data_IF_999663580277
#
_entry.id   IF_999663580277
#
_cell.length_a   1.000
_cell.length_b   1.000
_cell.length_c   1.000
_cell.angle_alpha   90.00
_cell.angle_beta   90.00
_cell.angle_gamma   90.00
#
_symmetry.space_group_name_H-M   'P 1'
#
loop_
_entity.id
_entity.type
_entity.pdbx_description
1 polymer ?
#
# COMPACT_ATOMS: atom_id res chain seq x y z
N UNK A 1 -13.97 27.95 -12.17
CA UNK A 1 -13.51 28.69 -14.32
C UNK A 1 -14.78 28.57 -14.84
N UNK A 2 -14.89 29.85 -15.70
CA UNK A 2 -15.84 30.33 -16.89
C UNK A 2 -15.44 30.01 -18.20
N UNK A 3 -16.52 29.18 -18.36
CA UNK A 3 -16.42 28.62 -19.96
C UNK A 3 -17.70 29.09 -20.68
N UNK A 4 -17.50 29.82 -22.16
CA UNK A 4 -18.85 30.08 -22.44
C UNK A 4 -20.25 30.63 -21.51
N UNK A 5 -19.56 31.66 -21.01
CA UNK A 5 -20.67 31.80 -20.10
C UNK A 5 -21.72 31.65 -19.17
N UNK A 6 -21.02 29.90 -19.11
CA UNK A 6 -21.27 29.56 -17.17
C UNK A 6 -20.09 28.83 -16.61
N UNK A 7 -20.56 29.23 -15.40
CA UNK A 7 -19.24 28.85 -14.49
C UNK A 7 -19.52 27.84 -13.99
N UNK A 8 -18.21 27.11 -14.16
CA UNK A 8 -17.96 25.49 -13.83
C UNK A 8 -17.45 25.54 -12.38
N UNK A 9 -18.38 24.59 -11.53
CA UNK A 9 -18.05 24.58 -10.50
C UNK A 9 -17.55 23.21 -9.93
N UNK A 10 -17.60 22.10 -10.64
CA UNK A 10 -17.78 20.86 -10.95
C UNK A 10 -15.98 20.27 -11.56
N UNK A 11 -14.89 19.90 -10.53
CA UNK A 11 -14.66 19.06 -10.97
C UNK A 11 -14.21 18.10 -12.43
N UNK A 12 -15.24 17.48 -12.51
CA UNK A 12 -15.20 16.76 -13.60
C UNK A 12 -15.76 17.57 -14.76
N UNK A 13 -16.31 18.68 -14.50
CA UNK A 13 -16.76 19.62 -16.08
C UNK A 13 -15.59 20.58 -16.19
N UNK A 14 -15.04 21.04 -15.48
CA UNK A 14 -13.02 21.23 -15.77
C UNK A 14 -12.57 20.67 -16.30
N UNK A 15 -12.65 19.26 -16.06
CA UNK A 15 -11.54 18.38 -17.07
C UNK A 15 -12.35 17.57 -17.87
N UNK A 16 -13.25 17.65 -17.99
CA UNK A 16 -14.17 17.14 -19.64
C UNK A 16 -13.85 18.84 -20.90
N UNK A 17 -13.88 19.70 -19.91
CA UNK A 17 -13.45 20.79 -21.28
C UNK A 17 -12.07 21.36 -21.53
N UNK A 18 -11.02 21.18 -20.25
CA UNK A 18 -9.74 21.21 -20.84
C UNK A 18 -9.20 19.77 -21.60
N UNK A 19 -9.34 18.58 -21.27
CA UNK A 19 -9.63 17.72 -22.56
C UNK A 19 -9.92 17.90 -24.46
N UNK A 20 -11.40 18.46 -23.58
CA UNK A 20 -11.60 19.34 -25.63
C UNK A 20 -10.84 19.95 -25.97
N UNK A 21 -10.46 21.48 -24.88
CA UNK A 21 -9.99 22.25 -25.59
C UNK A 21 -7.67 21.77 -25.99
N UNK A 22 -7.02 20.65 -25.10
CA UNK A 22 -6.31 19.95 -25.21
C UNK A 22 -6.14 19.38 -26.16
N UNK A 23 -7.32 18.37 -26.61
CA UNK A 23 -7.83 17.85 -27.67
C UNK A 23 -7.33 18.55 -29.12
N UNK A 24 -8.56 19.78 -29.30
CA UNK A 24 -8.10 20.54 -30.16
C UNK A 24 -6.88 21.00 -30.88
N UNK A 25 -6.17 21.56 -29.55
CA UNK A 25 -4.74 22.01 -30.08
C UNK A 25 -3.89 21.40 -29.72
N UNK A 26 -3.53 20.28 -28.85
CA UNK A 26 -2.49 19.29 -29.77
C UNK A 26 -2.76 18.78 -31.00
N UNK A 27 -1.55 18.77 -31.59
CA UNK A 27 -1.31 17.76 -32.53
C UNK A 27 -1.03 16.02 -31.95
N UNK A 28 -1.03 16.20 -30.87
CA UNK A 28 -1.13 14.49 -30.44
C UNK A 28 -2.07 13.47 -30.92
N UNK A 29 -1.65 12.48 -31.45
CA UNK A 29 -1.88 11.60 -32.23
C UNK A 29 -1.66 9.88 -31.52
N UNK A 30 -2.21 9.54 -30.96
CA UNK A 30 -1.73 8.71 -30.00
C UNK A 30 -1.32 7.41 -31.19
N UNK A 31 -0.35 7.31 -31.40
CA UNK A 31 0.57 5.92 -32.74
C UNK A 31 -0.28 4.81 -32.53
N UNK A 32 -0.80 4.12 -31.38
CA UNK A 32 -1.39 3.35 -31.06
C UNK A 32 -3.05 3.33 -30.46
N UNK A 33 -4.22 3.21 -30.88
CA UNK A 33 -5.65 3.13 -29.67
C UNK A 33 -4.86 2.08 -28.99
N UNK A 34 -4.60 2.26 -27.48
CA UNK A 34 -5.32 1.47 -26.57
C UNK A 34 -6.18 0.81 -26.71
N UNK A 35 -6.50 -0.10 -27.06
CA UNK A 35 -7.67 -0.84 -27.09
C UNK A 35 -8.04 -0.95 -25.30
N UNK A 36 -9.12 -0.52 -24.77
CA UNK A 36 -9.96 -0.36 -23.77
C UNK A 36 -9.83 -1.52 -23.76
N UNK A 37 -9.05 -2.99 -23.05
CA UNK A 37 -8.61 -4.24 -23.12
C UNK A 37 -9.49 -3.91 -21.25
N UNK A 38 -10.81 -4.81 -21.64
CA UNK A 38 -11.79 -5.23 -20.41
C UNK A 38 -10.50 -5.79 -19.60
N UNK A 39 -10.80 -5.25 -18.35
CA UNK A 39 -9.85 -6.07 -17.76
C UNK A 39 -10.54 -6.62 -17.21
N UNK A 40 -10.94 -8.28 -18.06
CA UNK A 40 -11.73 -9.36 -17.46
C UNK A 40 -11.22 -9.76 -16.20
N UNK A 41 -11.67 -9.49 -15.12
CA UNK A 41 -10.96 -9.64 -13.75
C UNK A 41 -9.39 -10.26 -13.76
N UNK A 42 -8.23 -9.23 -12.85
CA UNK A 42 -7.43 -10.01 -12.71
C UNK A 42 -6.93 -11.31 -12.54
N UNK A 43 -6.78 -12.22 -13.46
CA UNK A 43 -7.24 -13.61 -13.71
C UNK A 43 -5.87 -13.93 -12.12
N UNK A 44 -6.40 -14.08 -10.76
CA UNK A 44 -5.57 -14.12 -9.88
C UNK A 44 -4.95 -14.92 -9.97
N UNK A 45 -3.85 -15.78 -10.17
CA UNK A 45 -3.09 -17.10 -9.71
C UNK A 45 -3.12 -17.31 -8.66
N UNK A 46 -4.01 -18.49 -8.60
CA UNK A 46 -4.47 -18.97 -7.66
C UNK A 46 -3.84 -19.22 -6.60
N UNK A 47 -2.52 -19.43 -7.02
CA UNK A 47 -1.25 -19.93 -6.48
C UNK A 47 -0.79 -18.39 -5.54
N UNK A 48 -0.79 -17.17 -6.03
CA UNK A 48 -0.37 -15.90 -5.50
C UNK A 48 -1.55 -15.61 -4.41
N UNK A 49 -3.20 -16.05 -4.97
CA UNK A 49 -3.55 -15.06 -4.00
C UNK A 49 -3.88 -16.37 -2.75
N UNK A 50 -3.56 -17.44 -2.89
CA UNK A 50 -3.50 -17.96 -1.14
C UNK A 50 -2.14 -17.39 -0.73
N UNK A 51 -1.18 -17.02 -1.25
CA UNK A 51 0.13 -16.70 -0.78
C UNK A 51 -0.12 -15.47 0.30
N UNK A 52 -0.99 -14.75 -0.46
CA UNK A 52 -1.56 -13.43 0.38
C UNK A 52 -2.55 -13.50 0.97
N UNK A 53 -3.49 -14.55 1.17
CA UNK A 53 -4.57 -14.50 1.64
C UNK A 53 -4.09 -15.51 3.37
N UNK A 54 -3.36 -16.53 3.21
CA UNK A 54 -2.40 -17.25 4.63
C UNK A 54 -2.29 -16.25 5.60
N UNK A 55 -2.11 -17.01 7.16
CA UNK A 55 -1.62 -16.33 7.82
C UNK A 55 -0.10 -16.63 8.34
N UNK A 56 0.69 -16.25 8.80
CA UNK A 56 1.78 -16.78 9.33
C UNK A 56 1.84 -17.73 10.18
N UNK A 57 3.00 -18.39 10.59
CA UNK A 57 2.81 -19.86 11.35
C UNK A 57 3.63 -19.45 12.42
N UNK A 58 4.06 -19.87 13.64
CA UNK A 58 5.12 -20.21 14.36
C UNK A 58 6.52 -20.77 13.96
N UNK A 59 6.23 -22.09 13.13
CA UNK A 59 7.85 -21.80 12.61
C UNK A 59 8.20 -21.11 11.71
N UNK A 60 7.38 -19.77 11.37
CA UNK A 60 8.11 -18.74 10.36
C UNK A 60 8.48 -17.73 10.87
N UNK A 61 7.76 -17.37 12.11
CA UNK A 61 8.32 -16.21 13.16
C UNK A 61 9.70 -16.73 13.93
N UNK A 62 9.80 -18.16 14.05
CA UNK A 62 10.68 -18.30 14.73
C UNK A 62 12.31 -18.76 13.60
N UNK A 63 11.65 -18.83 12.63
CA UNK A 63 13.01 -18.80 10.98
C UNK A 63 13.59 -17.08 10.94
N UNK A 64 12.41 -16.04 11.32
CA UNK A 64 12.36 -15.49 10.55
C UNK A 64 13.35 -14.75 11.97
N UNK A 65 13.38 -14.49 13.27
CA UNK A 65 13.84 -14.47 14.35
C UNK A 65 15.48 -15.41 14.23
N UNK A 66 15.28 -16.24 13.44
CA UNK A 66 17.18 -16.84 13.56
C UNK A 66 17.81 -15.70 12.35
N UNK A 67 17.09 -15.62 11.37
CA UNK A 67 17.77 -14.50 10.53
C UNK A 67 17.86 -13.06 11.06
N UNK A 68 17.60 -12.75 12.14
CA UNK A 68 17.68 -11.91 12.69
C UNK A 68 19.14 -11.58 13.11
N UNK A 69 19.99 -10.27 12.54
CA UNK A 69 21.59 -10.04 12.57
C UNK A 69 21.38 -9.62 13.99
N UNK A 70 22.38 -9.70 14.72
CA UNK A 70 22.82 -9.05 15.84
C UNK A 70 23.76 -7.89 15.34
N UNK A 71 23.94 -6.92 16.35
CA UNK A 71 24.80 -5.85 16.21
C UNK A 71 24.44 -5.13 15.45
N UNK A 72 23.33 -5.14 15.03
CA UNK A 72 22.46 -3.76 13.85
C UNK A 72 22.20 -2.67 14.81
N UNK A 73 22.51 -1.61 14.52
CA UNK A 73 21.86 -0.10 14.47
C UNK A 73 20.41 -0.26 14.77
N UNK A 74 19.55 0.24 15.98
CA UNK A 74 18.49 0.13 16.59
C UNK A 74 17.94 1.47 14.79
N UNK A 75 16.80 0.96 14.78
CA UNK A 75 15.92 1.82 13.61
C UNK A 75 15.73 3.57 14.28
N UNK A 76 14.94 4.18 13.73
CA UNK A 76 14.03 5.68 14.24
C UNK A 76 13.79 4.95 15.42
N UNK A 77 13.08 3.84 15.87
CA UNK A 77 12.05 3.98 16.82
C UNK A 77 13.27 3.16 18.19
N UNK A 78 14.52 3.08 17.65
CA UNK A 78 14.80 2.76 18.86
C UNK A 78 15.17 1.27 19.44
N UNK A 79 14.37 0.36 18.69
CA UNK A 79 14.41 -1.13 19.22
C UNK A 79 15.42 -1.62 18.80
N UNK A 80 16.42 -2.32 19.62
CA UNK A 80 17.29 -3.31 18.71
C UNK A 80 17.17 -4.81 18.33
N UNK A 81 17.48 -5.50 17.51
CA UNK A 81 17.23 -6.79 17.09
C UNK A 81 17.64 -7.65 18.76
N UNK A 82 18.39 -7.35 19.61
CA UNK A 82 18.55 -8.20 20.38
C UNK A 82 17.25 -8.40 21.37
N UNK A 83 16.82 -7.15 21.52
CA UNK A 83 15.35 -7.46 22.51
C UNK A 83 14.46 -7.97 21.73
N UNK A 84 14.03 -8.28 20.70
CA UNK A 84 13.51 -9.25 19.98
C UNK A 84 13.60 -10.38 20.19
N UNK A 85 15.17 -10.62 19.93
CA UNK A 85 15.80 -12.25 20.53
C UNK A 85 15.30 -12.69 21.74
N UNK A 86 15.41 -11.72 22.86
CA UNK A 86 15.26 -11.84 24.50
C UNK A 86 13.77 -12.24 24.81
N UNK A 87 13.21 -11.95 23.73
CA UNK A 87 11.43 -11.72 24.30
C UNK A 87 11.06 -13.09 24.56
N UNK A 88 10.78 -13.14 25.78
CA UNK A 88 9.82 -14.66 25.89
C UNK A 88 8.46 -14.85 25.00
N UNK A 89 8.03 -16.50 24.95
CA UNK A 89 7.36 -17.68 24.20
C UNK A 89 5.98 -16.54 23.93
N UNK A 90 5.43 -15.74 25.02
CA UNK A 90 3.76 -15.36 25.00
C UNK A 90 4.45 -13.82 24.08
N UNK A 91 5.50 -12.94 24.27
CA UNK A 91 5.47 -12.04 23.79
C UNK A 91 5.70 -12.44 22.23
N UNK A 92 6.41 -13.27 21.91
CA UNK A 92 6.95 -13.74 20.30
C UNK A 92 5.26 -14.31 19.50
N UNK A 93 4.46 -14.79 20.51
CA UNK A 93 2.79 -14.80 20.32
C UNK A 93 1.58 -13.96 19.74
N UNK A 94 2.57 -12.76 20.42
CA UNK A 94 1.82 -11.24 20.14
C UNK A 94 2.39 -10.88 19.18
N UNK A 95 3.56 -10.88 18.99
CA UNK A 95 4.43 -10.03 18.00
C UNK A 95 3.21 -11.33 16.75
N UNK A 96 3.56 -12.38 16.46
CA UNK A 96 2.72 -13.27 15.43
C UNK A 96 1.23 -12.78 15.26
N UNK A 97 0.52 -12.76 16.61
CA UNK A 97 -1.23 -12.32 16.40
C UNK A 97 -1.22 -11.18 15.89
N UNK A 98 -0.29 -10.09 16.12
CA UNK A 98 -0.33 -8.32 15.53
C UNK A 98 0.07 -8.66 13.64
N UNK A 99 1.07 -9.43 13.92
CA UNK A 99 1.21 -9.55 12.18
C UNK A 99 0.24 -10.13 11.21
N UNK A 100 -0.57 -11.28 11.84
CA UNK A 100 -1.45 -11.76 11.44
C UNK A 100 -2.53 -11.29 11.14
N UNK A 101 -3.02 -9.87 12.20
CA UNK A 101 -4.29 -9.30 12.00
C UNK A 101 -3.98 -7.77 11.33
N UNK A 102 -2.95 -7.28 10.96
CA UNK A 102 -2.66 -6.62 10.47
C UNK A 102 -2.10 -6.96 8.58
N UNK A 103 -1.82 -8.26 8.46
CA UNK A 103 -1.85 -9.15 6.92
C UNK A 103 -3.43 -9.18 6.54
N UNK A 104 -4.20 -9.51 7.42
CA UNK A 104 -5.46 -9.95 7.21
C UNK A 104 -6.13 -8.62 6.95
N UNK A 105 -5.63 -7.34 6.82
CA UNK A 105 -6.53 -6.04 6.36
C UNK A 105 -6.85 -5.54 7.68
N UNK A 106 -6.73 -5.68 9.07
CA UNK A 106 -7.43 -4.98 10.25
C UNK A 106 -5.84 -4.14 10.95
N UNK A 107 -6.18 -3.08 10.83
CA UNK A 107 -5.09 -1.84 10.85
C UNK A 107 -5.56 -1.49 12.28
N UNK A 108 -5.22 -0.47 13.62
CA UNK A 108 -5.58 0.64 14.24
C UNK A 108 -5.73 1.43 13.59
N UNK A 109 -6.85 2.33 13.62
CA UNK A 109 -8.11 3.22 13.17
C UNK A 109 -6.82 4.56 13.75
N UNK A 110 -5.80 4.76 14.98
CA UNK A 110 -4.89 5.74 15.05
C UNK A 110 -3.41 5.84 14.03
N UNK A 111 -3.60 4.57 13.37
CA UNK A 111 -2.43 4.33 12.46
C UNK A 111 -2.56 5.45 11.59
N UNK A 112 -3.54 5.41 10.96
CA UNK A 112 -3.69 6.13 9.61
C UNK A 112 -3.55 7.96 10.18
N UNK A 113 -2.95 8.03 11.51
CA UNK A 113 -3.12 9.95 11.92
C UNK A 113 -1.80 9.86 12.23
N UNK A 114 -0.76 9.29 11.68
CA UNK A 114 0.36 9.58 12.42
C UNK A 114 0.95 10.54 11.71
N UNK A 115 0.84 11.79 12.02
CA UNK A 115 1.55 13.17 11.61
C UNK A 115 2.59 13.16 11.48
N UNK A 116 3.24 13.51 9.99
CA UNK A 116 4.52 14.01 9.27
C UNK A 116 5.00 15.20 10.85
N UNK A 117 5.61 14.95 11.47
CA UNK A 117 6.41 16.25 12.20
C UNK A 117 7.26 16.36 11.73
N UNK A 118 7.59 17.89 10.21
CA UNK A 118 8.66 18.42 10.30
C UNK A 118 9.22 18.73 11.34
N UNK A 119 10.85 18.30 11.09
CA UNK A 119 11.93 19.17 11.93
C UNK A 119 12.19 20.26 11.41
#
# INVERSE_FOLDING_TARGET
>A
MKFGGKILTSDQDTTKIFLKYYRKVSNFRPRRQIRKREINSPRVNEKWSRLFSVPFSDEEIQRALQKLSRGKSAGPVGILPEFILKLGSKAKQTILFFINKTWGGSFPSYWEKLMFYPY
#
